data_IF_021734747217
#
_entry.id   IF_021734747217
#
_cell.length_a   1.000
_cell.length_b   1.000
_cell.length_c   1.000
_cell.angle_alpha   90.00
_cell.angle_beta   90.00
_cell.angle_gamma   90.00
#
_symmetry.space_group_name_H-M   'P 1'
#
loop_
_entity.id
_entity.type
_entity.pdbx_description
1 polymer ?
#
# COMPACT_ATOMS: atom_id res chain seq x y z
N UNK A 1 -12.86 -31.90 -74.63
CA UNK A 1 -12.11 -31.86 -74.32
C UNK A 1 -11.46 -30.47 -74.77
N UNK A 2 -11.27 -29.59 -73.97
CA UNK A 2 -10.56 -28.16 -74.07
C UNK A 2 -11.25 -27.18 -75.54
N UNK A 3 -12.25 -26.56 -75.04
CA UNK A 3 -12.11 -25.29 -75.90
C UNK A 3 -12.34 -24.11 -74.56
N UNK A 4 -11.60 -23.06 -74.96
CA UNK A 4 -11.87 -21.52 -73.78
C UNK A 4 -12.50 -20.87 -75.04
N UNK A 5 -13.29 -20.52 -74.63
CA UNK A 5 -14.36 -18.87 -74.98
C UNK A 5 -13.90 -18.63 -73.77
N UNK A 6 -13.85 -16.97 -73.56
CA UNK A 6 -15.35 -15.94 -73.64
C UNK A 6 -14.19 -14.80 -73.70
N UNK A 7 -15.03 -13.90 -74.39
CA UNK A 7 -15.56 -12.28 -74.55
C UNK A 7 -16.45 -12.04 -73.51
N UNK A 8 -16.45 -10.81 -73.01
CA UNK A 8 -17.79 -10.01 -72.50
C UNK A 8 -17.12 -8.53 -72.32
N UNK A 9 -17.68 -7.62 -73.19
CA UNK A 9 -18.59 -6.77 -73.30
C UNK A 9 -18.75 -6.08 -72.08
N UNK A 10 -18.92 -4.62 -71.93
CA UNK A 10 -19.58 -3.75 -72.47
C UNK A 10 -19.97 -2.39 -71.92
N UNK A 11 -19.76 -1.26 -71.40
CA UNK A 11 -20.47 -0.03 -71.13
C UNK A 11 -20.00 0.40 -70.02
N UNK A 12 -19.95 1.88 -69.26
CA UNK A 12 -19.60 3.45 -69.71
C UNK A 12 -20.27 3.62 -68.49
N UNK A 13 -19.77 5.19 -68.66
CA UNK A 13 -20.32 6.15 -67.72
C UNK A 13 -20.34 6.54 -66.21
N UNK A 14 -19.74 7.46 -65.57
CA UNK A 14 -20.02 8.83 -65.41
C UNK A 14 -19.31 9.65 -64.40
N UNK A 15 -18.92 10.25 -63.92
CA UNK A 15 -18.38 11.42 -62.94
C UNK A 15 -19.15 11.36 -61.44
N UNK A 16 -18.56 11.78 -60.31
CA UNK A 16 -18.84 13.28 -60.45
C UNK A 16 -17.96 13.29 -58.74
N UNK A 17 -16.88 14.40 -58.93
CA UNK A 17 -16.42 15.62 -57.52
C UNK A 17 -16.76 15.88 -56.67
N UNK A 18 -16.11 16.27 -55.85
CA UNK A 18 -16.39 17.72 -55.08
C UNK A 18 -17.14 17.47 -53.59
N UNK A 19 -16.37 17.40 -52.52
CA UNK A 19 -16.31 18.16 -51.38
C UNK A 19 -15.48 17.79 -49.93
N UNK A 20 -14.77 18.39 -50.03
CA UNK A 20 -13.88 19.24 -48.42
C UNK A 20 -14.50 20.03 -48.15
N UNK A 21 -15.44 20.04 -46.68
CA UNK A 21 -15.31 21.28 -46.31
C UNK A 21 -15.16 20.93 -44.82
N UNK A 22 -14.13 21.47 -44.30
CA UNK A 22 -13.90 21.66 -42.92
C UNK A 22 -14.64 21.74 -41.76
N UNK A 23 -14.96 21.07 -40.50
CA UNK A 23 -15.68 21.25 -39.24
C UNK A 23 -14.54 21.29 -38.80
N UNK A 24 -14.18 22.77 -38.03
CA UNK A 24 -13.15 22.70 -36.99
C UNK A 24 -13.86 21.99 -35.51
N UNK A 25 -13.30 21.37 -35.03
CA UNK A 25 -14.07 20.75 -33.73
C UNK A 25 -13.15 21.07 -32.76
N UNK A 26 -14.00 22.34 -31.86
CA UNK A 26 -13.59 22.04 -30.43
C UNK A 26 -13.09 21.39 -29.64
N UNK A 27 -11.79 21.05 -29.21
CA UNK A 27 -11.64 20.45 -28.28
C UNK A 27 -11.98 20.50 -26.86
N UNK A 28 -13.07 19.48 -26.79
CA UNK A 28 -13.64 18.91 -25.52
C UNK A 28 -12.13 18.83 -24.77
N UNK A 29 -12.19 20.02 -23.29
CA UNK A 29 -11.15 19.75 -22.34
C UNK A 29 -11.31 18.74 -21.13
N UNK A 30 -11.00 17.69 -21.78
CA UNK A 30 -10.92 16.48 -20.43
C UNK A 30 -10.60 16.85 -19.17
N UNK A 31 -10.61 16.84 -18.55
CA UNK A 31 -10.56 17.33 -16.96
C UNK A 31 -9.06 15.09 -16.57
N UNK A 32 -8.46 15.47 -17.80
CA UNK A 32 -7.64 14.28 -17.53
C UNK A 32 -6.35 14.76 -16.76
N UNK A 33 -6.26 13.99 -15.28
CA UNK A 33 -5.27 14.52 -14.40
C UNK A 33 -3.95 13.98 -14.99
N UNK A 34 -3.01 15.40 -15.30
CA UNK A 34 -1.97 15.15 -15.47
C UNK A 34 -0.87 15.04 -14.68
N UNK A 35 -0.10 13.73 -15.05
CA UNK A 35 0.71 13.56 -14.68
C UNK A 35 1.66 14.43 -14.40
N UNK A 36 2.52 14.44 -13.03
CA UNK A 36 3.47 15.51 -12.17
C UNK A 36 4.29 15.43 -13.52
N UNK A 37 4.97 16.42 -13.42
CA UNK A 37 6.08 16.53 -14.63
C UNK A 37 7.04 16.82 -13.91
N UNK A 38 7.28 16.40 -12.57
CA UNK A 38 8.54 16.67 -11.64
C UNK A 38 8.24 15.16 -11.05
N UNK A 39 8.77 14.55 -9.76
CA UNK A 39 9.52 13.83 -9.12
C UNK A 39 8.45 14.53 -7.54
N UNK A 40 7.79 14.07 -6.91
CA UNK A 40 7.21 15.01 -5.08
C UNK A 40 8.63 14.55 -4.39
N UNK A 41 8.72 15.12 -3.20
CA UNK A 41 9.75 14.50 -2.63
C UNK A 41 9.00 13.12 -1.61
N UNK A 42 7.63 13.02 -1.29
CA UNK A 42 7.45 11.98 -0.44
C UNK A 42 5.90 11.84 -1.40
N UNK A 43 5.80 10.18 -1.81
CA UNK A 43 4.54 9.52 -1.99
C UNK A 43 4.16 8.88 -1.02
N UNK A 44 3.09 9.23 -0.19
CA UNK A 44 2.41 8.55 0.34
C UNK A 44 0.75 7.87 0.37
N UNK A 45 1.26 6.26 0.42
CA UNK A 45 0.06 5.21 0.31
C UNK A 45 -0.42 5.09 0.67
N UNK A 46 -1.71 4.84 1.15
CA UNK A 46 -2.90 3.99 2.50
C UNK A 46 -3.98 3.15 1.70
N UNK A 47 -3.71 2.01 2.06
CA UNK A 47 -4.39 1.14 1.88
C UNK A 47 -5.52 0.55 3.07
N UNK A 48 -6.54 1.00 2.50
CA UNK A 48 -7.70 1.03 3.79
C UNK A 48 -8.47 -0.53 3.46
N UNK A 49 -8.34 -1.25 4.37
CA UNK A 49 -9.16 -2.71 3.84
C UNK A 49 -10.68 -2.62 5.21
N UNK A 50 -12.07 -2.19 4.03
CA UNK A 50 -13.07 -1.50 5.44
C UNK A 50 -13.72 -2.36 5.12
N UNK A 51 -13.93 -3.98 4.19
CA UNK A 51 -15.08 -4.48 3.76
C UNK A 51 -15.00 -5.70 5.26
N UNK A 52 -15.59 -4.97 6.36
CA UNK A 52 -15.47 -6.13 7.57
C UNK A 52 -16.47 -4.62 8.66
N UNK A 53 -16.34 -5.31 9.81
CA UNK A 53 -16.82 -4.47 10.80
C UNK A 53 -16.15 -3.07 11.05
N UNK A 54 -14.96 -3.00 10.18
CA UNK A 54 -14.10 -1.60 11.01
C UNK A 54 -14.43 -0.30 9.73
N UNK A 55 -15.26 -0.52 8.66
CA UNK A 55 -15.61 -0.25 7.26
C UNK A 55 -16.00 1.79 7.88
N UNK A 56 -16.83 1.84 9.22
CA UNK A 56 -16.96 3.27 9.22
C UNK A 56 -15.94 3.81 9.67
N UNK A 57 -15.30 3.11 10.53
CA UNK A 57 -13.86 4.11 10.73
C UNK A 57 -12.75 3.87 9.55
N UNK A 58 -12.48 2.87 8.70
CA UNK A 58 -12.08 3.53 7.70
C UNK A 58 -12.06 4.74 6.50
N UNK A 59 -13.35 4.62 6.63
CA UNK A 59 -14.49 5.63 6.22
C UNK A 59 -14.33 7.14 7.03
N UNK A 60 -13.66 7.03 8.05
CA UNK A 60 -13.40 8.21 9.31
C UNK A 60 -11.70 8.45 9.21
N UNK A 61 -10.97 7.54 9.11
CA UNK A 61 -9.44 7.79 8.74
C UNK A 61 -9.12 8.22 7.56
N UNK A 62 -9.81 7.75 6.36
CA UNK A 62 -9.72 8.36 5.01
C UNK A 62 -9.72 10.12 5.21
N UNK A 63 -11.39 10.03 5.97
CA UNK A 63 -11.76 11.52 6.06
C UNK A 63 -10.70 12.72 6.93
N UNK A 64 -10.15 12.02 7.80
CA UNK A 64 -9.16 12.68 8.71
C UNK A 64 -7.68 12.63 7.64
N UNK A 65 -7.35 11.63 6.75
CA UNK A 65 -6.24 11.83 6.14
C UNK A 65 -6.25 12.95 5.30
N UNK A 66 -7.70 13.16 4.85
CA UNK A 66 -8.09 13.92 3.64
C UNK A 66 -7.97 15.63 4.34
N UNK A 67 -8.03 15.68 5.81
CA UNK A 67 -8.25 17.16 6.46
C UNK A 67 -6.77 17.38 6.70
N UNK A 68 -5.71 16.38 6.64
CA UNK A 68 -4.35 16.97 6.56
C UNK A 68 -3.97 17.46 5.01
N UNK A 69 -4.52 16.64 4.02
CA UNK A 69 -4.38 17.06 2.58
C UNK A 69 -2.92 17.05 2.32
N UNK A 70 -2.72 17.19 0.83
CA UNK A 70 -1.56 16.99 0.17
C UNK A 70 -0.71 17.74 -0.43
N UNK A 71 0.31 18.47 -1.15
CA UNK A 71 1.16 19.65 -1.01
C UNK A 71 2.40 19.19 -2.74
N UNK A 72 2.41 20.26 -3.02
CA UNK A 72 3.47 19.97 -4.29
C UNK A 72 4.51 19.39 -3.97
N UNK A 73 4.96 18.46 -2.64
CA UNK A 73 6.21 17.90 -2.62
C UNK A 73 5.68 16.27 -1.83
N UNK A 74 4.43 16.86 -0.91
CA UNK A 74 3.99 15.58 -0.35
C UNK A 74 2.74 15.45 -0.91
N UNK A 75 2.64 13.76 -1.77
CA UNK A 75 1.66 13.63 -2.23
C UNK A 75 0.74 12.19 -1.43
N UNK A 76 -0.46 12.21 -1.57
CA UNK A 76 -0.91 11.00 -0.83
C UNK A 76 -2.03 10.85 -1.67
N UNK A 77 -2.00 9.02 -1.83
CA UNK A 77 -3.08 8.42 -2.59
C UNK A 77 -3.55 7.75 -1.38
N UNK A 78 -4.83 7.47 -1.63
CA UNK A 78 -5.81 6.29 -0.54
C UNK A 78 -6.46 5.34 -1.46
N UNK A 79 -6.51 4.27 -1.30
CA UNK A 79 -7.32 3.16 -1.64
C UNK A 79 -8.04 2.48 -0.80
N UNK A 80 -9.62 2.65 -0.75
CA UNK A 80 -10.24 2.21 0.27
C UNK A 80 -11.58 1.50 -0.28
N UNK A 81 -11.33 0.03 0.51
CA UNK A 81 -12.80 -0.63 0.44
C UNK A 81 -14.06 -0.70 1.35
N UNK A 82 -15.02 -0.35 0.95
CA UNK A 82 -16.06 -0.36 2.32
C UNK A 82 -17.16 -1.52 1.91
N UNK A 83 -17.80 -1.93 3.29
CA UNK A 83 -18.73 -3.18 3.13
C UNK A 83 -19.95 -2.84 2.37
N UNK A 84 -19.79 -2.04 1.38
CA UNK A 84 -20.91 -1.75 0.54
C UNK A 84 -20.72 -2.69 -1.05
N UNK A 85 -21.72 -3.07 -1.43
CA UNK A 85 -21.23 -3.28 -3.02
C UNK A 85 -20.76 -1.76 -4.02
N UNK A 86 -19.76 -2.68 -4.83
CA UNK A 86 -19.42 -1.47 -5.99
C UNK A 86 -18.56 -0.30 -4.78
N UNK A 87 -17.83 -0.37 -3.83
CA UNK A 87 -17.26 1.01 -3.17
C UNK A 87 -16.08 0.65 -2.85
N UNK A 88 -15.19 0.28 -3.73
CA UNK A 88 -13.83 0.54 -3.53
C UNK A 88 -13.29 1.41 -4.37
N UNK A 89 -12.72 2.76 -3.75
CA UNK A 89 -11.72 3.89 -4.53
C UNK A 89 -10.79 3.76 -4.28
N UNK A 90 -10.10 4.67 -5.27
CA UNK A 90 -8.88 4.67 -5.57
C UNK A 90 -8.70 6.64 -5.14
N UNK A 91 -8.17 6.99 -4.29
CA UNK A 91 -8.31 9.05 -4.49
C UNK A 91 -6.64 9.50 -4.19
N UNK A 92 -6.54 10.40 -5.25
CA UNK A 92 -5.37 11.49 -5.01
C UNK A 92 -6.02 12.35 -4.20
N UNK A 93 -5.07 12.91 -3.23
CA UNK A 93 -5.25 14.38 -2.73
C UNK A 93 -4.63 15.17 -3.46
N UNK A 94 -5.79 16.17 -4.29
CA UNK A 94 -5.40 17.86 -4.30
C UNK A 94 -5.60 18.74 -3.04
N UNK A 95 -4.66 18.88 -2.56
CA UNK A 95 -4.88 20.23 -1.27
C UNK A 95 -5.55 18.76 -0.78
N UNK A 96 -6.90 19.23 0.20
CA UNK A 96 -7.64 18.35 0.64
C UNK A 96 -8.73 17.73 -0.03
N UNK A 97 -9.22 18.16 -1.01
CA UNK A 97 -10.10 17.38 -2.23
C UNK A 97 -9.64 16.11 -2.69
N UNK A 98 -10.50 15.35 -2.68
CA UNK A 98 -10.34 14.00 -3.38
C UNK A 98 -10.72 13.82 -4.60
N UNK A 99 -9.70 13.87 -5.25
CA UNK A 99 -9.73 13.21 -7.00
C UNK A 99 -9.80 11.58 -7.07
N UNK A 100 -11.05 11.09 -7.15
CA UNK A 100 -10.99 10.38 -7.51
C UNK A 100 -10.46 9.48 -8.51
N UNK A 101 -9.54 8.74 -8.91
CA UNK A 101 -9.05 7.83 -9.93
C UNK A 101 -9.79 7.00 -10.52
N UNK A 102 -9.16 6.10 -11.88
CA UNK A 102 -9.88 5.23 -12.30
C UNK A 102 -9.39 3.93 -11.82
N UNK A 103 -10.45 3.02 -11.32
CA UNK A 103 -10.15 1.82 -10.29
C UNK A 103 -11.26 1.09 -10.76
N UNK A 104 -10.89 0.18 -10.18
CA UNK A 104 -12.27 -1.17 -10.36
C UNK A 104 -13.40 -1.07 -9.48
N UNK A 105 -14.75 -0.88 -9.57
CA UNK A 105 -15.60 -0.49 -8.66
C UNK A 105 -15.52 -1.80 -7.05
N UNK A 106 -15.28 -2.79 -7.45
CA UNK A 106 -14.82 -3.41 -6.60
C UNK A 106 -13.38 -4.11 -6.37
N UNK A 107 -13.12 -4.70 -5.63
CA UNK A 107 -11.82 -5.25 -5.76
C UNK A 107 -11.52 -6.11 -3.92
N UNK A 108 -11.27 -7.49 -4.19
CA UNK A 108 -10.44 -7.96 -2.98
C UNK A 108 -9.31 -7.45 -2.16
N UNK A 109 -9.51 -6.38 -1.11
CA UNK A 109 -9.00 -6.60 -0.95
C UNK A 109 -7.91 -6.92 0.23
N UNK A 110 -8.32 -8.47 0.42
CA UNK A 110 -7.54 -9.49 0.95
C UNK A 110 -6.60 -10.40 -0.38
N UNK A 111 -6.60 -9.86 -1.56
CA UNK A 111 -5.49 -10.53 -2.50
C UNK A 111 -4.52 -9.31 -2.58
N UNK A 112 -3.06 -10.31 -2.66
CA UNK A 112 -1.65 -9.37 -2.60
C UNK A 112 -1.79 -9.08 -4.14
N UNK A 113 -2.33 -8.83 -5.14
CA UNK A 113 -2.58 -8.73 -6.45
C UNK A 113 -3.01 -7.11 -6.60
N UNK A 114 -4.00 -6.82 -5.44
CA UNK A 114 -4.78 -5.66 -5.29
C UNK A 114 -3.68 -4.57 -4.87
N UNK A 115 -2.97 -5.22 -3.91
CA UNK A 115 -1.33 -4.18 -3.20
C UNK A 115 -0.05 -4.43 -4.74
N UNK A 116 -0.09 -5.10 -5.37
CA UNK A 116 0.65 -4.92 -6.52
C UNK A 116 0.41 -3.52 -7.68
N UNK A 117 -1.03 -3.99 -7.71
CA UNK A 117 -1.42 -2.69 -8.75
C UNK A 117 -1.93 -1.36 -8.35
N UNK A 118 -1.96 -1.54 -7.54
CA UNK A 118 -1.93 -0.15 -6.43
C UNK A 118 -1.05 0.76 -6.72
N UNK A 119 -0.06 0.03 -6.09
CA UNK A 119 1.41 0.64 -5.77
C UNK A 119 1.60 0.68 -6.53
N UNK A 120 1.97 0.06 -7.99
CA UNK A 120 2.18 0.12 -9.10
C UNK A 120 1.92 1.25 -9.65
N UNK A 121 0.70 1.33 -9.77
CA UNK A 121 0.32 2.31 -10.55
C UNK A 121 0.01 3.53 -9.60
N UNK A 122 0.48 3.88 -8.21
CA UNK A 122 0.70 5.06 -7.84
C UNK A 122 2.09 5.35 -8.34
N UNK A 123 2.90 4.38 -8.35
CA UNK A 123 4.41 4.88 -8.19
C UNK A 123 4.40 5.60 -9.87
N UNK A 124 4.10 4.78 -11.03
CA UNK A 124 3.96 5.19 -11.99
C UNK A 124 3.24 6.34 -12.33
N UNK A 125 2.17 7.32 -11.43
CA UNK A 125 1.59 8.20 -11.99
C UNK A 125 1.50 9.22 -11.34
N UNK A 126 2.35 8.99 -10.17
CA UNK A 126 3.07 9.74 -8.79
C UNK A 126 4.61 9.32 -8.20
N UNK A 127 5.45 9.71 -9.18
CA UNK A 127 6.88 9.44 -8.72
C UNK A 127 7.51 10.07 -7.67
N UNK A 128 8.05 9.41 -6.71
CA UNK A 128 8.48 10.16 -5.73
C UNK A 128 10.31 9.80 -4.94
N UNK A 129 10.70 10.43 -4.70
CA UNK A 129 12.12 10.23 -4.14
C UNK A 129 12.12 9.63 -3.04
N UNK A 130 10.98 9.20 -2.21
CA UNK A 130 10.46 8.52 -1.58
C UNK A 130 8.84 7.63 -1.32
N UNK A 131 8.77 6.61 -0.52
CA UNK A 131 7.44 5.98 -1.05
C UNK A 131 7.58 5.11 0.78
N UNK A 132 5.86 5.93 0.86
CA UNK A 132 5.81 5.17 2.27
C UNK A 132 4.14 4.32 1.88
N UNK A 133 4.13 3.06 2.29
CA UNK A 133 2.77 2.26 2.47
C UNK A 133 2.18 1.66 3.77
N UNK A 134 1.12 2.66 3.70
CA UNK A 134 0.49 2.02 5.16
C UNK A 134 -0.66 1.07 4.73
N UNK A 135 -0.77 -0.08 5.55
CA UNK A 135 -1.74 -1.30 5.66
C UNK A 135 -2.97 -0.99 6.85
N UNK A 136 -3.83 -0.58 6.42
CA UNK A 136 -5.31 -0.51 7.71
C UNK A 136 -5.63 -1.27 7.52
N UNK A 137 -6.37 -2.61 8.42
CA UNK A 137 -7.47 -3.68 8.21
C UNK A 137 -7.58 -4.43 9.33
N UNK A 138 -8.57 -4.98 9.54
CA UNK A 138 -9.11 -5.74 10.43
C UNK A 138 -8.50 -6.82 10.16
N UNK A 139 -8.23 -7.59 11.66
CA UNK A 139 -7.52 -8.76 11.60
C UNK A 139 -6.06 -9.24 11.28
N UNK A 140 -5.16 -8.72 12.13
CA UNK A 140 -3.76 -9.40 12.07
C UNK A 140 -3.56 -10.53 12.85
N UNK A 141 -2.56 -11.00 12.32
CA UNK A 141 -2.49 -12.61 13.34
C UNK A 141 -0.72 -12.56 13.06
N UNK A 142 0.13 -11.48 13.28
CA UNK A 142 1.65 -12.02 13.41
C UNK A 142 1.88 -12.56 11.89
N UNK A 143 2.77 -13.08 11.68
CA UNK A 143 3.38 -13.99 11.09
C UNK A 143 2.27 -14.90 9.77
N UNK A 144 0.98 -15.04 10.55
CA UNK A 144 0.00 -15.65 10.25
C UNK A 144 -0.23 -14.69 8.99
N UNK A 145 -0.63 -13.52 9.17
CA UNK A 145 -1.12 -12.52 7.75
C UNK A 145 -1.70 -11.86 7.94
N UNK A 146 -1.89 -10.73 7.46
CA UNK A 146 -2.44 -9.64 7.54
C UNK A 146 -3.94 -9.28 6.06
N UNK A 147 -4.24 -8.40 6.52
CA UNK A 147 -5.74 -7.93 5.57
C UNK A 147 -7.05 -9.07 5.96
N UNK A 148 -8.35 -8.64 6.28
CA UNK A 148 -9.38 -9.27 6.24
C UNK A 148 -10.69 -8.49 5.46
N UNK A 149 -11.07 -9.44 4.18
CA UNK A 149 -12.43 -8.39 3.72
C UNK A 149 -13.05 -9.79 3.81
N UNK A 150 -14.53 -8.75 3.90
CA UNK A 150 -15.18 -10.31 4.05
C UNK A 150 -16.04 -10.63 2.98
N UNK A 151 -16.34 -9.61 1.62
CA UNK A 151 -16.54 -10.59 0.52
C UNK A 151 -15.35 -10.62 -0.30
N UNK A 152 -14.17 -10.62 0.04
CA UNK A 152 -12.81 -10.59 -0.88
C UNK A 152 -12.90 -12.56 -0.83
N UNK A 153 -11.45 -12.71 -1.18
CA UNK A 153 -10.86 -14.15 -0.97
C UNK A 153 -11.50 -15.13 0.09
N UNK A 154 -11.77 -14.39 1.64
CA UNK A 154 -12.08 -15.03 2.69
C UNK A 154 -10.89 -16.07 3.41
N UNK A 155 -9.83 -15.45 2.95
CA UNK A 155 -8.43 -15.58 3.82
C UNK A 155 -7.36 -14.73 4.23
N UNK A 156 -6.61 -14.25 5.22
CA UNK A 156 -5.54 -13.25 5.34
C UNK A 156 -4.74 -13.22 4.19
N UNK A 157 -4.19 -12.53 3.89
CA UNK A 157 -3.21 -12.03 2.64
C UNK A 157 -1.72 -12.52 3.95
N UNK A 158 -1.15 -14.23 3.21
CA UNK A 158 -0.32 -14.34 4.66
C UNK A 158 1.08 -13.78 4.13
N UNK A 159 2.32 -14.24 5.30
CA UNK A 159 3.13 -13.22 4.88
C UNK A 159 4.14 -13.69 3.77
N UNK A 160 4.26 -15.22 3.34
CA UNK A 160 4.85 -15.32 1.79
C UNK A 160 4.11 -14.64 0.84
N UNK A 161 2.86 -14.53 1.04
CA UNK A 161 2.16 -13.87 -0.58
C UNK A 161 2.72 -12.40 -0.44
N UNK A 162 2.45 -11.45 0.87
CA UNK A 162 2.67 -10.51 0.98
C UNK A 162 4.48 -9.93 0.62
N UNK A 163 5.50 -11.14 1.03
CA UNK A 163 6.61 -10.70 0.65
C UNK A 163 6.42 -11.04 -1.10
N UNK A 164 5.72 -11.68 -1.55
CA UNK A 164 5.75 -12.46 -3.24
C UNK A 164 5.06 -10.64 -3.92
N UNK A 165 4.48 -9.81 -3.38
CA UNK A 165 3.93 -8.90 -3.48
C UNK A 165 5.16 -7.99 -3.20
N UNK A 166 5.72 -7.64 -2.16
CA UNK A 166 6.57 -6.70 -2.01
C UNK A 166 7.65 -6.67 -2.83
N UNK A 167 7.93 -7.98 -3.11
CA UNK A 167 9.25 -8.43 -4.40
C UNK A 167 8.49 -7.47 -5.74
N UNK A 168 7.64 -7.70 -5.99
CA UNK A 168 6.91 -7.32 -7.55
C UNK A 168 7.17 -5.78 -7.24
N UNK A 169 6.67 -5.17 -6.19
CA UNK A 169 6.57 -3.59 -6.43
C UNK A 169 7.69 -3.03 -5.79
N UNK A 170 8.61 -3.96 -5.77
CA UNK A 170 10.28 -3.46 -5.03
C UNK A 170 11.28 -3.99 -6.22
N UNK A 171 10.75 -4.28 -7.38
CA UNK A 171 12.27 -5.41 -7.73
C UNK A 171 12.81 -6.43 -7.31
N UNK A 172 12.40 -6.80 -6.45
CA UNK A 172 13.50 -8.10 -5.62
C UNK A 172 14.27 -7.70 -5.03
N UNK A 173 13.80 -6.37 -3.99
CA UNK A 173 14.23 -5.42 -3.24
C UNK A 173 15.54 -4.41 -3.92
N UNK A 174 15.50 -4.67 -5.11
CA UNK A 174 16.47 -3.52 -6.19
C UNK A 174 16.36 -1.80 -5.27
N UNK A 175 15.00 -1.86 -5.74
CA UNK A 175 13.91 -0.57 -5.82
C UNK A 175 13.15 -0.79 -3.83
N UNK A 176 13.50 -1.04 -2.84
CA UNK A 176 12.88 -0.75 -1.14
C UNK A 176 12.10 0.15 -1.10
N UNK A 177 10.96 -0.21 -0.72
CA UNK A 177 9.87 0.75 -0.52
C UNK A 177 10.66 1.13 0.84
N UNK A 178 10.43 2.45 1.07
CA UNK A 178 11.09 3.55 2.35
C UNK A 178 10.26 2.75 3.83
N UNK A 179 9.28 3.04 3.81
CA UNK A 179 8.41 2.61 4.70
C UNK A 179 7.13 1.96 4.58
N UNK A 180 7.07 0.57 5.32
CA UNK A 180 5.84 0.12 5.32
C UNK A 180 5.31 -0.10 7.07
N UNK A 181 4.27 0.49 7.10
CA UNK A 181 3.28 0.49 7.92
C UNK A 181 2.23 -0.38 7.94
N UNK A 182 2.21 -1.40 8.97
CA UNK A 182 0.99 -2.57 9.20
C UNK A 182 -0.29 -2.01 10.64
N UNK A 183 -0.92 -1.54 10.50
CA UNK A 183 -1.86 -1.47 11.49
C UNK A 183 -2.99 -2.45 11.10
N UNK A 184 -2.25 -3.38 11.68
CA UNK A 184 -3.35 -5.05 11.96
C UNK A 184 -2.77 -5.38 13.31
N UNK A 185 -3.56 -5.92 14.12
CA UNK A 185 -3.16 -7.18 15.07
C UNK A 185 -1.33 -7.73 14.99
N UNK A 186 -0.71 -8.06 15.98
CA UNK A 186 0.40 -8.37 16.58
C UNK A 186 1.63 -8.31 15.22
N UNK A 187 1.21 -7.58 14.53
CA UNK A 187 2.35 -7.34 13.43
C UNK A 187 3.61 -7.22 13.70
N UNK A 188 3.95 -6.22 14.43
CA UNK A 188 5.06 -5.86 15.20
C UNK A 188 6.20 -6.77 15.96
N UNK A 189 6.27 -7.72 15.32
CA UNK A 189 6.89 -8.86 15.73
C UNK A 189 8.12 -8.94 14.61
N UNK A 190 9.41 -9.90 15.41
CA UNK A 190 10.50 -9.83 14.30
C UNK A 190 10.40 -11.03 13.42
N UNK A 191 9.83 -12.19 13.48
CA UNK A 191 9.30 -12.79 12.26
C UNK A 191 8.92 -11.81 10.73
N UNK A 192 8.05 -10.95 11.18
CA UNK A 192 7.22 -10.09 10.27
C UNK A 192 8.45 -9.24 9.62
N UNK A 193 9.39 -8.70 10.58
CA UNK A 193 9.99 -7.65 10.73
C UNK A 193 11.14 -8.76 9.12
N UNK A 194 11.48 -9.45 9.95
CA UNK A 194 12.61 -10.10 9.36
C UNK A 194 12.00 -10.92 7.97
N UNK A 195 11.21 -11.22 7.55
CA UNK A 195 10.47 -11.37 6.23
C UNK A 195 10.46 -10.39 5.27
N UNK A 196 9.92 -8.82 5.76
CA UNK A 196 10.17 -7.81 5.32
C UNK A 196 11.51 -7.36 4.77
N UNK A 197 12.83 -7.71 5.40
CA UNK A 197 13.84 -6.91 5.54
C UNK A 197 14.40 -6.77 3.86
N UNK A 198 14.17 -7.18 2.88
CA UNK A 198 14.47 -7.67 1.63
C UNK A 198 13.96 -6.41 0.78
N UNK A 199 12.80 -5.50 1.46
CA UNK A 199 11.80 -4.88 0.05
C UNK A 199 11.53 -3.95 0.94
N UNK A 200 11.81 -3.73 2.17
CA UNK A 200 11.44 -2.63 2.86
C UNK A 200 12.94 -1.93 3.81
N UNK A 201 12.70 -0.51 3.90
CA UNK A 201 13.55 0.24 4.79
C UNK A 201 13.47 0.19 6.40
N UNK A 202 12.39 0.91 6.50
CA UNK A 202 11.59 0.77 8.18
C UNK A 202 10.15 0.19 8.01
N UNK A 203 9.84 -0.60 9.33
CA UNK A 203 9.19 -0.74 9.58
C UNK A 203 8.15 -0.47 10.51
N UNK A 204 6.79 0.09 10.34
CA UNK A 204 6.34 0.59 11.60
C UNK A 204 4.42 -0.37 12.11
N UNK A 205 4.58 -0.91 13.15
CA UNK A 205 3.89 -1.33 13.42
C UNK A 205 3.85 -1.62 15.06
N UNK A 206 2.93 -2.09 15.59
CA UNK A 206 2.25 -2.62 16.94
C UNK A 206 2.89 -4.49 17.36
N UNK A 207 3.31 -4.67 17.99
CA UNK A 207 3.62 -5.73 18.56
C UNK A 207 2.02 -6.93 18.98
N UNK A 208 1.61 -6.06 19.77
CA UNK A 208 0.17 -6.19 20.32
C UNK A 208 -1.27 -5.92 19.69
N UNK A 209 -2.56 -5.48 20.02
CA UNK A 209 -3.45 -4.54 19.23
C UNK A 209 -3.74 -3.67 19.23
N UNK A 210 -4.12 -2.80 18.30
CA UNK A 210 -4.65 -1.38 18.10
C UNK A 210 -5.70 -0.86 18.44
N UNK A 211 -6.42 0.40 19.31
CA UNK A 211 -7.74 0.45 19.08
C UNK A 211 -7.87 1.66 17.81
N UNK A 212 -9.14 1.59 17.68
CA UNK A 212 -9.43 3.14 16.33
C UNK A 212 -8.77 3.98 16.81
N UNK A 213 -8.05 4.56 15.83
CA UNK A 213 -7.71 5.83 15.81
C UNK A 213 -6.49 5.99 16.45
N UNK A 214 -5.36 5.33 16.91
CA UNK A 214 -4.41 5.21 17.69
C UNK A 214 -3.47 5.44 16.94
N UNK A 215 -3.58 5.16 15.67
CA UNK A 215 -2.55 5.50 14.10
C UNK A 215 -2.24 7.32 14.20
N UNK A 216 -0.99 7.42 14.45
CA UNK A 216 -1.14 9.30 14.35
C UNK A 216 -0.38 9.55 12.86
N UNK A 217 -1.19 8.96 12.01
CA UNK A 217 -1.72 9.58 10.77
C UNK A 217 -1.88 11.03 10.87
N UNK A 218 -2.81 11.58 11.40
CA UNK A 218 -2.96 12.62 11.28
C UNK A 218 -1.73 14.12 11.51
N UNK A 219 -0.89 13.79 13.01
CA UNK A 219 -0.24 14.47 13.12
C UNK A 219 1.00 13.96 12.42
N UNK A 220 1.42 13.23 12.13
CA UNK A 220 2.59 12.74 11.50
C UNK A 220 2.47 12.90 9.78
N UNK A 221 1.04 13.12 9.34
CA UNK A 221 1.49 13.25 7.88
C UNK A 221 1.26 14.93 7.41
N UNK A 222 1.13 15.89 8.83
CA UNK A 222 1.05 17.20 8.57
C UNK A 222 1.96 17.46 9.01
N UNK A 223 3.22 16.83 10.29
CA UNK A 223 4.45 17.44 10.17
C UNK A 223 5.24 17.10 8.72
N UNK A 224 5.44 16.18 8.15
CA UNK A 224 5.91 15.35 6.97
C UNK A 224 5.60 16.36 6.12
N UNK A 225 4.54 16.87 5.76
CA UNK A 225 3.67 17.70 4.74
C UNK A 225 4.86 19.54 5.41
N UNK A 226 4.42 19.80 6.26
CA UNK A 226 5.37 20.86 6.89
C UNK A 226 6.66 20.86 6.37
N UNK A 227 7.75 19.59 6.62
CA UNK A 227 8.61 19.42 6.55
C UNK A 227 8.96 18.48 5.63
N UNK A 228 8.95 18.32 3.81
CA UNK A 228 8.70 17.36 3.19
C UNK A 228 10.40 17.16 3.25
N UNK A 229 11.43 17.46 3.83
CA UNK A 229 12.50 17.13 3.80
C UNK A 229 13.47 15.94 4.50
N UNK A 230 12.37 15.79 5.51
CA UNK A 230 12.36 14.38 6.77
C UNK A 230 12.74 13.18 5.71
N UNK A 231 14.01 12.98 6.40
CA UNK A 231 14.34 11.68 5.78
C UNK A 231 13.57 10.31 5.96
N UNK A 232 13.51 8.95 5.84
CA UNK A 232 12.24 8.08 6.10
C UNK A 232 12.91 7.65 7.52
N UNK A 233 13.76 7.81 8.15
CA UNK A 233 14.10 7.71 9.40
C UNK A 233 13.69 8.50 10.47
N UNK A 234 13.86 9.89 9.97
CA UNK A 234 12.98 10.78 10.94
C UNK A 234 11.32 10.86 10.98
N UNK A 235 11.14 10.66 9.81
CA UNK A 235 9.69 10.69 9.64
C UNK A 235 9.15 9.26 10.46
N UNK A 236 9.68 8.57 10.32
CA UNK A 236 9.49 7.23 11.32
C UNK A 236 9.52 7.36 12.71
N UNK A 237 10.63 8.42 13.31
CA UNK A 237 10.51 8.74 14.46
C UNK A 237 9.65 9.66 15.01
N UNK A 238 9.20 10.37 14.00
CA UNK A 238 8.28 11.82 14.47
C UNK A 238 6.73 10.53 14.71
N UNK A 239 6.30 9.49 13.50
CA UNK A 239 5.40 9.16 14.15
C UNK A 239 5.00 8.31 14.99
N UNK A 240 6.48 7.44 15.49
CA UNK A 240 6.07 6.64 16.48
C UNK A 240 6.04 7.72 18.07
N UNK A 241 6.85 8.99 17.76
CA UNK A 241 6.67 9.97 18.76
C UNK A 241 5.66 10.77 18.90
N UNK A 242 4.91 10.59 17.99
CA UNK A 242 3.36 11.10 18.04
C UNK A 242 1.90 9.65 19.12
N UNK A 243 2.51 8.37 18.80
CA UNK A 243 1.94 7.58 19.61
C UNK A 243 1.66 7.91 20.85
N UNK A 244 0.41 7.83 21.63
CA UNK A 244 -0.07 7.69 22.78
C UNK A 244 -0.29 6.24 23.17
N UNK A 245 0.77 5.61 24.40
CA UNK A 245 0.19 4.12 24.64
C UNK A 245 -0.50 4.33 25.69
N UNK A 246 -1.76 3.49 25.69
CA UNK A 246 -2.73 3.79 26.44
C UNK A 246 -3.07 2.13 27.03
N UNK A 247 -3.22 2.05 28.03
CA UNK A 247 -3.93 0.91 29.32
C UNK A 247 -4.93 0.41 29.02
N UNK A 248 -5.50 -0.55 28.25
CA UNK A 248 -7.11 -1.04 28.43
C UNK A 248 -6.85 -2.23 29.12
N UNK A 249 -7.27 -1.75 30.24
CA UNK A 249 -7.16 -3.30 31.89
C UNK A 249 -8.31 -3.74 31.26
N UNK A 250 -9.65 -3.98 31.21
CA UNK A 250 -10.19 -4.59 30.69
C UNK A 250 -10.27 -5.75 29.30
N UNK A 251 -9.20 -5.39 28.59
CA UNK A 251 -8.20 -6.27 27.32
C UNK A 251 -7.05 -7.18 27.86
N UNK A 252 -6.76 -6.72 29.05
CA UNK A 252 -5.28 -7.01 29.78
C UNK A 252 -4.33 -6.33 28.34
N UNK A 253 -4.58 -5.16 28.18
CA UNK A 253 -3.72 -4.69 26.78
C UNK A 253 -3.11 -3.29 26.94
N UNK A 254 -1.90 -3.33 27.09
CA UNK A 254 -0.97 -1.70 27.34
C UNK A 254 -0.86 -1.71 25.10
N UNK A 255 -1.16 -0.44 24.53
CA UNK A 255 -0.76 -0.60 22.87
C UNK A 255 0.53 -0.02 23.34
N UNK A 256 1.49 -0.30 22.15
CA UNK A 256 2.53 0.25 22.22
C UNK A 256 3.15 0.13 20.23
N UNK A 257 3.76 1.00 20.01
CA UNK A 257 4.40 1.09 18.68
C UNK A 257 5.43 1.46 18.81
N UNK A 258 6.44 0.61 17.84
CA UNK A 258 7.74 0.99 17.37
C UNK A 258 8.09 0.83 15.81
N UNK A 259 8.69 1.81 15.72
CA UNK A 259 9.61 1.86 14.11
C UNK A 259 11.06 0.70 14.52
N UNK A 260 11.19 -0.08 13.25
CA UNK A 260 12.08 -0.54 13.20
C UNK A 260 13.09 -0.66 11.62
N UNK A 261 14.08 -0.50 11.92
CA UNK A 261 15.05 -0.13 11.14
C UNK A 261 15.69 -1.89 10.51
N UNK A 262 14.38 -1.90 9.22
CA UNK A 262 15.39 -3.16 8.94
C UNK A 262 16.44 -3.89 8.74
N UNK A 263 17.33 -3.19 8.04
CA UNK A 263 18.81 -3.38 7.52
C UNK A 263 19.65 -4.18 8.89
N UNK A 264 19.50 -4.11 10.26
CA UNK A 264 19.88 -4.67 11.21
C UNK A 264 19.20 -6.05 11.88
N UNK A 265 18.00 -6.66 10.32
CA UNK A 265 17.47 -8.10 10.91
C UNK A 265 18.41 -9.10 10.34
N UNK A 266 19.44 -9.16 9.20
CA UNK A 266 20.38 -10.02 9.30
C UNK A 266 21.40 -10.64 9.91
N UNK A 267 21.57 -9.47 10.35
CA UNK A 267 22.50 -9.67 11.74
C UNK A 267 22.26 -10.01 13.26
N UNK A 268 20.77 -9.27 13.27
CA UNK A 268 20.40 -9.62 14.46
C UNK A 268 19.48 -11.32 14.29
N UNK A 269 19.57 -12.01 13.65
CA UNK A 269 18.76 -13.22 12.96
C UNK A 269 20.08 -13.81 12.90
N UNK A 270 21.28 -13.77 12.99
CA UNK A 270 22.64 -14.38 13.02
C UNK A 270 22.68 -14.38 14.34
N UNK A 271 22.56 -13.59 15.35
CA UNK A 271 22.94 -13.21 16.92
C UNK A 271 22.07 -14.14 17.29
N UNK A 272 20.53 -14.37 16.88
CA UNK A 272 19.90 -15.17 17.83
C UNK A 272 20.07 -17.05 17.45
N UNK A 273 20.54 -17.25 16.02
CA UNK A 273 21.05 -18.58 15.65
C UNK A 273 22.54 -18.71 16.29
N UNK A 274 23.12 -18.07 16.46
CA UNK A 274 24.48 -18.38 17.25
C UNK A 274 23.90 -18.68 18.82
N UNK A 275 22.93 -18.17 19.24
CA UNK A 275 22.52 -18.23 20.90
C UNK A 275 22.00 -19.35 20.81
N UNK A 276 21.02 -19.83 19.61
CA UNK A 276 20.11 -21.01 19.39
C UNK A 276 21.26 -22.32 19.70
N UNK A 277 21.89 -22.19 18.57
CA UNK A 277 23.39 -23.33 18.48
C UNK A 277 24.51 -23.13 19.81
N UNK A 278 24.16 -22.15 21.07
CA UNK A 278 24.96 -22.42 22.27
C UNK A 278 24.24 -23.02 23.31
N UNK A 279 22.88 -22.97 23.06
CA UNK A 279 21.90 -23.22 23.75
C UNK A 279 21.59 -24.78 23.59
N UNK A 280 22.04 -25.06 22.69
CA UNK A 280 21.76 -26.80 22.07
C UNK A 280 22.82 -27.05 22.66
N UNK A 281 24.23 -26.81 22.31
CA UNK A 281 25.45 -27.66 22.88
C UNK A 281 25.26 -27.52 24.30
N UNK A 282 25.09 -26.65 25.17
CA UNK A 282 25.22 -26.57 26.36
C UNK A 282 23.65 -27.13 27.18
N UNK A 283 22.76 -27.88 26.17
CA UNK A 283 21.68 -27.98 27.18
C UNK A 283 21.87 -28.53 28.32
N UNK A 284 23.08 -29.87 28.69
CA UNK A 284 22.74 -30.41 29.98
C UNK A 284 23.15 -29.99 31.32
N UNK A 285 24.15 -28.28 30.49
CA UNK A 285 24.84 -27.57 31.41
C UNK A 285 23.68 -26.74 32.04
N UNK A 286 22.49 -26.38 31.54
CA UNK A 286 21.42 -25.35 31.97
C UNK A 286 19.90 -26.20 31.84
N UNK A 287 19.61 -26.97 31.45
CA UNK A 287 18.37 -28.13 31.83
C UNK A 287 17.82 -27.96 32.88
N UNK A 288 18.71 -27.90 34.05
CA UNK A 288 18.14 -27.61 35.60
C UNK A 288 17.69 -26.19 35.93
N UNK A 289 17.91 -25.21 35.29
CA UNK A 289 17.61 -23.79 35.31
C UNK A 289 16.72 -23.48 34.63
N UNK A 290 16.20 -24.21 33.45
CA UNK A 290 14.83 -24.36 33.18
C UNK A 290 13.35 -24.53 33.93
N UNK A 291 13.14 -23.93 34.58
CA UNK A 291 12.26 -24.07 35.39
C UNK A 291 10.72 -24.30 34.84
N UNK A 292 10.03 -25.33 34.89
CA UNK A 292 8.81 -24.96 34.47
C UNK A 292 7.62 -24.32 35.39
#
# INVERSE_FOLDING_TARGET
MKKNHLGKKLICVILITVFLSGVGQAAVTSNGTRPLSRSVDWTIMVYLVGDNNLSAAQGQVLQNIRQVGSSNQVAIALLIDQNTASDTKLYYLNGTTLVQQTWPAESSMDDPATIVQYVTKVKSEVPADHYALFISSNKGCGWQGVCWDEHGRGQMITMPELLDALNQITSDGTNKLDILGIETCMTGNMEVAYQLNACVRFFVAYPECGMLYDWPYVPAFTDLKNDPSMTPSEFCIDMVGHFVPHDYTQDRMKTTMAATNLSYLPSLGTSIDELAVYFLDHLDEYKTQITT
#
